data_IF_336462792152
#
_entry.id   IF_336462792152
#
_cell.length_a   1.000
_cell.length_b   1.000
_cell.length_c   1.000
_cell.angle_alpha   90.00
_cell.angle_beta   90.00
_cell.angle_gamma   90.00
#
_symmetry.space_group_name_H-M   'P 1'
#
loop_
_entity.id
_entity.type
_entity.pdbx_description
1 polymer ?
#
# COMPACT_ATOMS: atom_id res chain seq x y z
N UNK A 1 3.35 -8.07 7.45
CA UNK A 1 2.77 -9.39 7.05
C UNK A 1 3.27 -9.76 5.08
N UNK A 2 3.15 -8.61 4.41
CA UNK A 2 3.52 -9.20 2.78
C UNK A 2 4.92 -9.94 2.59
N UNK A 3 6.25 -9.41 3.50
CA UNK A 3 7.27 -10.22 3.70
C UNK A 3 6.70 -11.87 3.75
N UNK A 4 5.91 -12.06 4.27
CA UNK A 4 5.84 -13.40 4.90
C UNK A 4 5.04 -14.03 4.03
N UNK A 5 3.99 -13.23 3.10
CA UNK A 5 3.33 -14.04 2.08
C UNK A 5 4.05 -14.13 0.68
N UNK A 6 5.09 -13.19 0.79
CA UNK A 6 6.04 -13.49 -0.25
C UNK A 6 7.02 -14.50 -0.58
N UNK A 7 7.33 -14.69 1.16
CA UNK A 7 8.07 -16.31 1.36
C UNK A 7 6.99 -17.29 1.32
N UNK A 8 6.05 -17.14 1.46
CA UNK A 8 5.40 -18.81 1.54
C UNK A 8 4.89 -18.89 0.22
N UNK A 9 4.78 -17.81 -0.59
CA UNK A 9 4.42 -18.13 -1.89
C UNK A 9 5.11 -18.49 -2.95
N UNK A 10 6.32 -18.15 -2.54
CA UNK A 10 7.62 -18.79 -2.98
C UNK A 10 8.10 -20.31 -2.92
N UNK A 11 7.81 -20.74 -1.80
CA UNK A 11 7.78 -21.53 -1.19
C UNK A 11 6.88 -22.68 -2.14
N UNK A 12 5.69 -22.25 -2.17
CA UNK A 12 4.41 -23.02 -2.92
C UNK A 12 4.80 -23.12 -4.73
N UNK A 13 5.27 -22.32 -5.21
CA UNK A 13 5.93 -22.20 -6.22
C UNK A 13 7.23 -22.90 -6.30
N UNK A 14 8.24 -23.05 -5.63
CA UNK A 14 9.15 -24.42 -5.78
C UNK A 14 8.23 -25.43 -5.61
N UNK A 15 7.29 -25.97 -4.58
CA UNK A 15 6.47 -27.15 -4.73
C UNK A 15 5.85 -27.59 -6.21
N UNK A 16 5.37 -26.52 -6.35
CA UNK A 16 5.06 -26.80 -8.21
C UNK A 16 5.95 -27.32 -9.27
N UNK A 17 6.95 -26.81 -9.13
CA UNK A 17 8.03 -27.10 -9.69
C UNK A 17 8.84 -28.11 -9.76
N UNK A 18 9.00 -29.09 -8.39
CA UNK A 18 9.38 -29.84 -8.04
C UNK A 18 8.64 -31.78 -8.10
N UNK A 19 6.66 -30.99 -7.78
CA UNK A 19 5.84 -32.08 -8.66
C UNK A 19 5.83 -31.99 -10.03
N UNK A 20 6.16 -30.88 -10.50
CA UNK A 20 6.27 -31.13 -11.86
C UNK A 20 7.41 -32.05 -12.73
N UNK A 21 8.50 -31.89 -11.80
CA UNK A 21 9.39 -32.71 -12.37
C UNK A 21 8.95 -34.21 -11.56
N UNK A 22 8.78 -34.34 -10.81
CA UNK A 22 8.35 -35.69 -10.34
C UNK A 22 7.03 -36.44 -11.54
N UNK A 23 6.44 -35.55 -11.85
CA UNK A 23 5.42 -36.13 -12.75
C UNK A 23 5.84 -36.14 -13.99
N UNK A 24 6.93 -35.53 -14.43
CA UNK A 24 7.66 -35.49 -15.99
C UNK A 24 8.33 -37.23 -15.65
N UNK A 25 9.34 -37.16 -15.01
CA UNK A 25 9.69 -38.86 -14.12
C UNK A 25 8.88 -39.83 -14.10
N UNK A 26 7.47 -39.46 -14.12
CA UNK A 26 6.48 -40.85 -13.52
C UNK A 26 6.17 -40.83 -15.58
N UNK A 27 6.12 -39.77 -16.18
CA UNK A 27 5.32 -39.91 -17.61
C UNK A 27 6.33 -40.45 -18.38
N UNK A 28 8.05 -40.24 -17.95
CA UNK A 28 8.37 -41.37 -18.33
C UNK A 28 8.92 -42.52 -18.46
N UNK A 29 8.67 -42.81 -17.12
CA UNK A 29 8.54 -44.35 -16.86
C UNK A 29 7.35 -45.01 -17.33
N UNK A 30 6.56 -44.20 -17.34
CA UNK A 30 5.40 -44.90 -17.53
C UNK A 30 5.29 -45.07 -19.21
N UNK A 31 6.07 -44.56 -19.89
CA UNK A 31 6.22 -44.97 -21.49
C UNK A 31 7.33 -46.11 -21.67
N UNK A 32 8.32 -46.13 -20.64
CA UNK A 32 9.18 -46.95 -20.44
C UNK A 32 7.83 -48.74 -20.42
N UNK A 33 7.25 -48.36 -20.10
CA UNK A 33 6.41 -49.37 -18.93
C UNK A 33 5.83 -50.10 -20.61
N UNK A 34 5.61 -49.41 -21.51
CA UNK A 34 3.97 -49.25 -22.51
C UNK A 34 3.31 -49.53 -21.88
N UNK A 35 2.27 -51.19 -22.83
CA UNK A 35 1.03 -50.43 -22.55
C UNK A 35 0.34 -51.21 -21.02
N UNK A 36 1.63 -51.47 -20.26
CA UNK A 36 1.18 -51.50 -18.52
C UNK A 36 1.42 -50.13 -17.93
N UNK A 37 2.23 -49.11 -18.60
CA UNK A 37 2.21 -47.95 -17.99
C UNK A 37 0.65 -46.77 -18.59
N UNK A 38 0.20 -47.32 -19.60
CA UNK A 38 -1.05 -46.22 -20.18
C UNK A 38 -1.63 -45.58 -19.23
N UNK A 39 -2.12 -46.16 -18.03
CA UNK A 39 -2.99 -45.60 -17.09
C UNK A 39 -2.24 -44.47 -15.95
N UNK A 40 -1.05 -44.69 -15.70
CA UNK A 40 0.23 -44.08 -15.07
C UNK A 40 0.59 -43.00 -15.67
N UNK A 41 0.54 -42.70 -16.90
CA UNK A 41 0.95 -42.19 -17.83
C UNK A 41 -0.09 -40.98 -18.13
N UNK A 42 -1.45 -40.81 -17.65
CA UNK A 42 -2.39 -40.21 -17.86
C UNK A 42 -2.44 -39.59 -16.29
N UNK A 43 -2.15 -39.86 -15.22
CA UNK A 43 -2.01 -39.85 -14.19
C UNK A 43 -0.75 -38.98 -14.08
N UNK A 44 0.04 -38.95 -14.63
CA UNK A 44 1.49 -37.67 -14.69
C UNK A 44 0.97 -36.77 -15.30
N UNK A 45 0.29 -36.82 -16.24
CA UNK A 45 -0.16 -35.61 -17.03
C UNK A 45 -0.89 -34.79 -16.54
N UNK A 46 -1.60 -35.12 -15.71
CA UNK A 46 -3.12 -34.34 -14.82
C UNK A 46 -2.08 -34.24 -13.73
N UNK A 47 -1.65 -34.58 -13.06
CA UNK A 47 -0.52 -33.66 -11.93
C UNK A 47 0.28 -32.61 -12.47
N UNK A 48 0.79 -33.06 -13.49
CA UNK A 48 1.69 -32.03 -14.54
C UNK A 48 1.01 -30.80 -14.92
N UNK A 49 -0.51 -30.83 -15.46
CA UNK A 49 -1.24 -29.75 -15.64
C UNK A 49 -1.65 -29.41 -14.07
N UNK A 50 -1.89 -29.71 -12.80
CA UNK A 50 -1.99 -29.60 -11.51
C UNK A 50 -0.80 -27.93 -10.87
N UNK A 51 -0.02 -28.65 -11.42
CA UNK A 51 1.52 -28.42 -10.64
C UNK A 51 1.79 -26.97 -11.69
N UNK A 52 1.23 -26.44 -13.17
CA UNK A 52 1.40 -26.22 -13.88
C UNK A 52 0.63 -24.58 -13.42
N UNK A 53 -0.77 -25.22 -13.25
CA UNK A 53 -2.24 -24.18 -12.62
C UNK A 53 -1.53 -23.77 -10.77
N UNK A 54 -1.47 -24.34 -10.24
CA UNK A 54 -0.46 -24.29 -9.05
C UNK A 54 0.29 -23.01 -8.67
N UNK A 55 1.60 -23.40 -10.12
CA UNK A 55 2.19 -22.41 -10.37
C UNK A 55 1.89 -20.92 -10.82
N UNK A 56 0.82 -20.80 -11.79
CA UNK A 56 0.39 -20.17 -12.32
C UNK A 56 -0.48 -18.76 -11.31
N UNK A 57 -1.06 -19.66 -10.54
CA UNK A 57 -2.06 -19.08 -9.44
C UNK A 57 -1.15 -18.41 -8.39
N UNK A 58 0.39 -18.92 -7.88
CA UNK A 58 1.28 -18.36 -7.21
C UNK A 58 1.55 -16.66 -7.58
N UNK A 59 2.16 -16.82 -9.19
CA UNK A 59 2.24 -15.66 -9.92
C UNK A 59 1.38 -14.59 -9.70
N UNK A 60 0.55 -14.76 -9.80
CA UNK A 60 -1.12 -13.91 -9.78
C UNK A 60 -1.37 -13.32 -8.19
N UNK A 61 -0.60 -14.40 -7.13
CA UNK A 61 -0.77 -13.48 -6.28
C UNK A 61 0.28 -12.97 -5.19
N UNK A 62 1.74 -13.28 -6.28
CA UNK A 62 2.74 -12.33 -6.09
C UNK A 62 2.27 -11.20 -6.79
N UNK A 63 1.73 -11.09 -8.18
CA UNK A 63 0.90 -9.97 -8.82
C UNK A 63 0.79 -8.46 -7.51
N UNK A 64 -0.69 -9.50 -6.83
CA UNK A 64 -1.36 -8.88 -5.89
C UNK A 64 -0.84 -8.45 -4.77
N UNK A 65 0.11 -8.99 -4.09
CA UNK A 65 0.83 -8.78 -2.80
C UNK A 65 1.59 -7.45 -3.34
N UNK A 66 2.27 -7.20 -4.50
CA UNK A 66 3.18 -6.41 -4.79
C UNK A 66 2.58 -4.71 -4.80
N UNK A 67 1.23 -5.08 -5.61
CA UNK A 67 0.50 -4.26 -5.85
C UNK A 67 -0.43 -3.26 -4.43
N UNK A 68 -0.41 -4.14 -3.63
CA UNK A 68 -0.94 -3.96 -1.83
C UNK A 68 0.61 -3.30 -1.69
N UNK A 69 1.31 -3.71 -1.82
CA UNK A 69 2.54 -2.86 -1.18
C UNK A 69 2.79 -1.63 -1.91
N UNK A 70 2.66 -1.43 -3.21
CA UNK A 70 2.77 -0.37 -3.54
C UNK A 70 1.99 0.54 -3.18
N UNK A 71 0.39 0.21 -3.18
CA UNK A 71 -0.67 0.90 -2.58
C UNK A 71 -0.32 1.29 -0.72
N UNK A 72 0.29 0.48 -0.55
CA UNK A 72 0.64 0.75 0.91
C UNK A 72 1.64 1.86 1.22
N UNK A 73 2.54 2.28 0.61
CA UNK A 73 3.66 2.71 0.13
C UNK A 73 2.98 4.32 -0.35
N UNK A 74 2.30 4.41 -0.78
CA UNK A 74 1.59 5.36 -1.56
C UNK A 74 1.09 5.78 -0.81
N UNK A 75 0.07 5.08 0.03
CA UNK A 75 -0.76 5.64 1.40
C UNK A 75 -0.18 6.57 1.69
N UNK A 76 1.14 6.16 2.69
CA UNK A 76 2.50 6.80 3.82
C UNK A 76 2.55 8.06 3.17
N UNK A 77 3.31 7.61 1.46
CA UNK A 77 3.35 9.50 1.05
C UNK A 77 2.43 10.64 1.21
N UNK A 78 1.42 10.09 1.00
CA UNK A 78 -0.01 11.10 1.22
C UNK A 78 -0.11 11.44 2.39
N UNK A 79 0.12 10.52 3.05
CA UNK A 79 0.37 11.01 4.74
C UNK A 79 1.00 12.48 5.36
N UNK A 80 2.40 11.84 4.81
CA UNK A 80 3.44 12.73 4.89
C UNK A 80 3.34 13.71 4.36
N UNK A 81 2.63 14.18 3.16
CA UNK A 81 2.50 15.17 2.49
C UNK A 81 1.40 16.33 3.34
N UNK A 82 0.25 15.35 3.67
CA UNK A 82 -1.17 15.72 4.35
C UNK A 82 -0.39 16.38 5.65
N UNK A 83 0.10 15.34 6.23
CA UNK A 83 0.81 16.20 7.36
C UNK A 83 1.85 17.57 7.28
N UNK A 84 2.31 17.72 6.29
CA UNK A 84 3.20 18.89 5.87
C UNK A 84 2.26 19.79 5.70
N UNK A 85 0.81 19.82 4.37
CA UNK A 85 0.11 21.08 4.54
C UNK A 85 -0.75 21.13 5.69
N UNK A 86 -0.57 20.56 6.59
CA UNK A 86 -1.54 21.17 7.88
C UNK A 86 -0.65 21.59 8.95
N UNK A 87 0.61 21.50 8.60
CA UNK A 87 1.60 22.46 9.35
C UNK A 87 2.01 23.55 9.10
N UNK A 88 1.95 23.65 7.87
CA UNK A 88 1.49 25.04 7.48
C UNK A 88 0.26 25.80 7.34
N UNK A 89 -0.78 25.00 6.93
CA UNK A 89 -2.36 25.63 7.94
C UNK A 89 -1.71 26.21 9.28
N UNK A 90 -1.36 25.47 10.27
CA UNK A 90 -1.36 25.67 11.25
C UNK A 90 -0.50 26.75 11.64
N UNK A 91 0.56 26.98 10.70
CA UNK A 91 1.60 28.46 10.68
C UNK A 91 0.72 29.54 10.16
N UNK A 92 0.08 29.47 9.22
CA UNK A 92 -0.87 30.27 8.46
C UNK A 92 -2.01 30.97 9.50
N UNK A 93 -2.36 30.03 10.11
CA UNK A 93 -3.32 29.92 11.43
C UNK A 93 -2.70 31.29 12.17
N UNK A 94 -1.46 30.61 12.83
CA UNK A 94 -1.13 31.47 13.45
C UNK A 94 -0.58 32.92 13.82
N UNK A 95 -0.06 32.88 12.66
CA UNK A 95 0.43 34.35 11.70
C UNK A 95 -1.01 35.09 11.14
N UNK A 96 -2.43 34.73 10.97
CA UNK A 96 -3.64 35.18 10.56
C UNK A 96 -4.13 35.52 12.56
N UNK A 97 -4.06 35.10 13.50
CA UNK A 97 -4.08 35.06 14.89
C UNK A 97 -3.45 36.57 15.46
N UNK A 98 -2.39 36.45 14.95
CA UNK A 98 -1.64 37.69 15.62
C UNK A 98 -1.69 38.94 14.75
N UNK A 99 -2.06 38.81 13.22
CA UNK A 99 -2.88 39.92 12.74
C UNK A 99 -4.21 40.79 13.10
N UNK A 100 -4.68 39.40 13.90
CA UNK A 100 -6.10 39.69 14.39
C UNK A 100 -6.00 40.66 16.14
N UNK A 101 -4.93 40.15 16.64
CA UNK A 101 -4.38 41.09 17.99
C UNK A 101 -4.13 41.83 17.26
N UNK A 102 -3.37 42.58 16.96
CA UNK A 102 -2.49 43.79 15.77
C UNK A 102 -3.94 44.60 15.41
N UNK A 103 -4.79 44.15 15.06
CA UNK A 103 -6.26 44.89 14.53
C UNK A 103 -6.92 45.03 15.92
N UNK A 104 -7.11 44.10 17.28
CA UNK A 104 -7.39 44.70 17.90
C UNK A 104 -7.35 45.89 18.64
N UNK A 105 -5.91 45.76 19.07
CA UNK A 105 -5.20 46.60 19.43
C UNK A 105 -5.09 48.48 18.89
N UNK A 106 -5.16 48.11 17.74
CA UNK A 106 -5.25 49.02 16.47
C UNK A 106 -6.28 50.07 16.88
N UNK A 107 -7.72 49.18 16.76
CA UNK A 107 -9.18 49.54 17.33
C UNK A 107 -9.18 50.25 18.49
N UNK A 108 -8.66 49.53 19.44
CA UNK A 108 -8.62 49.87 21.48
C UNK A 108 -7.92 51.82 21.28
N UNK A 109 -6.86 51.81 20.43
CA UNK A 109 -6.29 52.73 20.49
C UNK A 109 -7.08 54.36 19.72
N UNK A 110 -7.77 53.53 18.72
CA UNK A 110 -8.86 54.82 18.23
C UNK A 110 -10.29 54.82 18.79
N UNK A 111 -10.47 53.82 19.60
CA UNK A 111 -11.79 54.24 20.72
C UNK A 111 -11.13 55.16 21.83
N UNK A 112 -10.08 55.12 22.30
CA UNK A 112 -9.39 55.49 23.32
C UNK A 112 -9.08 57.40 22.91
N UNK A 113 -8.68 57.12 21.80
CA UNK A 113 -8.21 58.58 20.86
C UNK A 113 -9.82 59.44 20.86
N UNK A 114 -10.74 58.50 20.39
CA UNK A 114 -11.96 59.48 20.64
C UNK A 114 -12.68 59.96 21.27
N UNK A 115 -12.69 59.06 22.29
CA UNK A 115 -13.04 59.27 23.79
C UNK A 115 -12.22 60.38 24.68
N UNK A 116 -11.07 60.36 24.15
CA UNK A 116 -9.88 62.07 24.62
C UNK A 116 -10.67 62.77 24.03
N UNK A 117 -10.92 63.24 22.52
CA UNK A 117 -11.47 64.53 21.97
C UNK A 117 -13.26 64.58 22.11
N UNK A 118 -13.71 64.02 22.94
CA UNK A 118 -14.90 63.74 23.19
C UNK A 118 -15.51 64.28 24.22
N UNK A 119 -14.36 64.08 25.22
CA UNK A 119 -14.13 64.90 27.10
C UNK A 119 -13.40 66.53 26.93
N UNK A 120 -12.68 66.40 25.78
CA UNK A 120 -12.23 67.96 25.50
C UNK A 120 -13.42 69.19 24.96
N UNK A 121 -14.25 68.51 24.37
CA UNK A 121 -15.27 68.75 23.82
C UNK A 121 -16.33 69.12 25.02
N UNK A 122 -16.35 68.54 25.78
CA UNK A 122 -17.15 68.99 26.77
C UNK A 122 -16.67 69.24 28.03
N UNK A 123 -15.59 69.80 27.97
CA UNK A 123 -15.15 70.79 29.13
C UNK A 123 -15.04 72.26 28.37
#
# INVERSE_FOLDING_TARGET
QSLVIGSMVKTISGFAEQTNLLALNAAIEAARAGEQGRGFAVVADEVRQLASRTSNATDEIVGVVRHNQDMARSAVELMAEGRQQAEQGLTLAAEAGAVIVEIQDGAQKVVGAVGQFASQLSS
#
